data_IF_460172457545
#
_entry.id   IF_460172457545
#
_cell.length_a   1.000
_cell.length_b   1.000
_cell.length_c   1.000
_cell.angle_alpha   90.00
_cell.angle_beta   90.00
_cell.angle_gamma   90.00
#
_symmetry.space_group_name_H-M   'P 1'
#
loop_
_entity.id
_entity.type
_entity.pdbx_description
1 polymer ?
#
# COMPACT_ATOMS: atom_id res chain seq x y z
N UNK A 1 8.55 6.22 -34.40
CA UNK A 1 7.74 6.35 -32.88
C UNK A 1 8.41 6.09 -32.02
N UNK A 2 8.80 7.12 -30.91
CA UNK A 2 9.37 6.56 -29.58
C UNK A 2 8.93 5.71 -28.96
N UNK A 3 9.70 4.53 -28.57
CA UNK A 3 9.11 3.28 -27.84
C UNK A 3 9.26 3.31 -26.52
N UNK A 4 9.50 4.41 -25.76
CA UNK A 4 9.98 5.19 -24.43
C UNK A 4 8.98 6.17 -24.35
N UNK A 5 8.30 6.80 -25.08
CA UNK A 5 7.07 7.76 -24.94
C UNK A 5 5.80 7.09 -23.98
N UNK A 6 5.10 5.69 -24.30
CA UNK A 6 4.27 5.12 -23.34
C UNK A 6 4.56 5.09 -22.27
N UNK A 7 5.98 4.36 -21.81
CA UNK A 7 6.68 4.41 -20.23
C UNK A 7 6.90 5.46 -19.83
N UNK A 8 6.90 6.41 -20.37
CA UNK A 8 7.25 7.88 -19.58
C UNK A 8 5.95 8.25 -19.33
N UNK A 9 4.95 8.30 -20.64
CA UNK A 9 3.75 8.76 -20.21
C UNK A 9 3.00 8.31 -19.17
N UNK A 10 3.59 6.63 -18.99
CA UNK A 10 2.47 5.98 -17.53
C UNK A 10 3.63 6.51 -16.54
N UNK A 11 4.85 6.47 -16.80
CA UNK A 11 5.53 6.94 -15.29
C UNK A 11 5.25 8.55 -15.06
N UNK A 12 4.83 9.03 -15.41
CA UNK A 12 4.67 10.59 -15.20
C UNK A 12 2.66 10.66 -14.68
N UNK A 13 1.96 9.39 -14.94
CA UNK A 13 1.04 9.57 -14.61
C UNK A 13 1.14 8.61 -13.26
N UNK A 14 1.86 7.85 -12.79
CA UNK A 14 1.83 7.02 -11.70
C UNK A 14 2.29 8.10 -10.56
N UNK A 15 3.57 8.99 -10.91
CA UNK A 15 3.83 9.69 -10.15
C UNK A 15 2.90 10.46 -9.56
N UNK A 16 2.23 11.53 -10.55
CA UNK A 16 0.79 12.09 -10.04
C UNK A 16 0.03 11.28 -9.04
N UNK A 17 -0.40 10.27 -9.38
CA UNK A 17 -1.56 9.48 -8.61
C UNK A 17 -0.89 9.40 -7.04
N UNK A 18 -0.01 8.94 -7.26
CA UNK A 18 1.15 9.21 -5.46
C UNK A 18 1.36 10.09 -4.96
N UNK A 19 1.29 11.36 -5.54
CA UNK A 19 1.10 12.28 -5.45
C UNK A 19 -0.03 13.12 -4.20
N UNK A 20 -0.94 12.53 -4.47
CA UNK A 20 -2.47 13.29 -4.24
C UNK A 20 -2.34 12.36 -2.84
N UNK A 21 -3.29 13.57 -2.06
CA UNK A 21 -3.60 13.32 -0.86
C UNK A 21 -4.12 12.11 -0.49
N UNK A 22 -3.19 10.93 0.59
CA UNK A 22 -4.32 9.92 0.65
C UNK A 22 -5.58 10.01 1.30
N UNK A 23 -6.68 9.58 1.74
CA UNK A 23 -7.76 9.67 2.86
C UNK A 23 -8.43 8.30 2.52
N UNK A 24 -8.68 8.10 3.58
CA UNK A 24 -9.88 6.63 3.59
C UNK A 24 -10.73 6.66 2.83
N UNK A 25 -10.93 7.61 2.07
CA UNK A 25 -12.22 7.61 1.14
C UNK A 25 -11.78 7.07 -0.52
N UNK A 26 -10.59 7.99 -0.72
CA UNK A 26 -9.89 7.59 -1.89
C UNK A 26 -8.64 6.49 -2.05
N UNK A 27 -8.50 6.41 -0.93
CA UNK A 27 -7.16 5.21 -0.90
C UNK A 27 -7.46 3.84 -1.79
N UNK A 28 -8.48 3.56 -1.74
CA UNK A 28 -8.80 2.08 -2.34
C UNK A 28 -8.76 2.54 -3.67
N UNK A 29 -9.28 3.11 -4.00
CA UNK A 29 -9.37 3.56 -5.40
C UNK A 29 -7.44 4.70 -6.18
N UNK A 30 -7.01 4.67 -5.24
CA UNK A 30 -5.76 5.41 -5.81
C UNK A 30 -4.80 3.90 -5.67
N UNK A 31 -5.03 3.09 -4.79
CA UNK A 31 -4.23 1.60 -4.87
C UNK A 31 -4.67 1.27 -6.50
N UNK A 32 -6.29 0.63 -6.82
CA UNK A 32 -6.54 0.57 -7.87
C UNK A 32 -5.64 0.92 -8.84
N UNK A 33 -5.61 2.55 -9.06
CA UNK A 33 -4.77 3.15 -10.50
C UNK A 33 -3.63 3.10 -9.96
N UNK A 34 -2.96 2.83 -8.94
CA UNK A 34 -1.49 2.37 -9.27
C UNK A 34 -1.04 0.80 -9.78
N UNK A 35 -2.04 0.20 -9.21
CA UNK A 35 -2.12 -1.29 -10.11
C UNK A 35 -2.14 -0.94 -11.30
N UNK A 36 -3.04 -1.14 -11.76
CA UNK A 36 -3.28 -0.54 -13.20
C UNK A 36 -1.72 0.12 -13.89
N UNK A 37 -2.00 1.48 -13.65
CA UNK A 37 -0.57 1.98 -14.07
C UNK A 37 0.64 1.51 -13.84
N UNK A 38 1.26 0.50 -13.11
CA UNK A 38 2.11 -0.26 -12.66
C UNK A 38 2.25 -1.58 -13.96
N UNK A 39 0.92 -2.36 -13.92
CA UNK A 39 1.07 -3.50 -15.24
C UNK A 39 0.70 -2.83 -16.25
N UNK A 40 0.27 -1.64 -16.68
CA UNK A 40 0.15 -0.86 -18.23
C UNK A 40 1.49 -0.72 -18.58
N UNK A 41 2.64 -0.16 -17.71
CA UNK A 41 3.93 0.50 -18.03
C UNK A 41 4.60 -0.87 -18.34
N UNK A 42 4.30 -1.90 -17.21
CA UNK A 42 5.27 -3.50 -17.42
C UNK A 42 5.09 -3.87 -18.66
N UNK A 43 3.52 -3.71 -19.29
CA UNK A 43 3.44 -4.59 -20.51
C UNK A 43 4.26 -3.69 -21.96
N UNK A 44 4.30 -1.85 -21.73
CA UNK A 44 5.00 -1.36 -22.25
C UNK A 44 6.43 -0.97 -22.20
N UNK A 45 6.72 -2.05 -21.43
CA UNK A 45 8.32 -1.73 -20.95
C UNK A 45 8.89 -3.09 -22.20
N UNK A 46 8.06 -4.24 -22.06
CA UNK A 46 8.57 -5.62 -23.18
C UNK A 46 9.28 -5.18 -24.63
N UNK A 47 8.39 -4.14 -24.89
CA UNK A 47 8.83 -3.89 -26.72
C UNK A 47 9.86 -2.71 -26.55
N UNK A 48 10.62 -2.36 -25.17
CA UNK A 48 11.69 -1.86 -25.63
C UNK A 48 13.47 -2.14 -25.37
N UNK A 49 13.81 -2.23 -27.04
CA UNK A 49 14.89 -3.45 -27.41
C UNK A 49 16.05 -2.28 -27.64
N UNK A 50 17.05 -2.62 -27.91
CA UNK A 50 18.08 -1.74 -28.22
C UNK A 50 18.33 -2.36 -30.04
N UNK A 51 18.54 -1.43 -30.95
CA UNK A 51 19.38 -0.10 -30.60
C UNK A 51 18.32 1.26 -30.18
N UNK A 52 19.32 2.16 -29.13
CA UNK A 52 18.44 2.92 -29.05
C UNK A 52 18.61 4.55 -29.53
N UNK A 53 17.66 5.28 -30.07
CA UNK A 53 18.13 6.24 -30.24
C UNK A 53 18.57 7.41 -29.54
N UNK A 54 19.43 9.08 -29.39
CA UNK A 54 19.50 9.73 -28.67
C UNK A 54 18.17 10.32 -27.75
N UNK A 55 17.11 10.54 -28.44
CA UNK A 55 15.89 11.01 -27.70
C UNK A 55 15.58 9.54 -26.67
N UNK A 56 15.12 8.24 -27.11
CA UNK A 56 15.06 7.08 -26.21
C UNK A 56 16.38 7.31 -24.85
N UNK A 57 17.13 7.78 -25.12
CA UNK A 57 18.17 7.69 -23.96
C UNK A 57 18.06 8.40 -23.13
N UNK A 58 17.54 9.80 -23.58
CA UNK A 58 17.29 11.18 -22.89
C UNK A 58 15.55 10.66 -22.19
N UNK A 59 14.50 9.98 -22.57
CA UNK A 59 13.70 9.76 -22.35
C UNK A 59 14.41 8.80 -20.71
N UNK A 60 14.71 7.92 -21.11
CA UNK A 60 15.30 6.61 -20.17
C UNK A 60 15.75 7.36 -19.25
N UNK A 61 16.53 8.15 -19.15
CA UNK A 61 17.00 8.65 -17.88
C UNK A 61 16.10 9.22 -17.14
N UNK A 62 15.00 10.49 -17.71
CA UNK A 62 14.02 10.93 -17.23
C UNK A 62 12.89 9.95 -16.27
N UNK A 63 12.92 8.84 -17.01
CA UNK A 63 12.26 7.89 -16.23
C UNK A 63 12.68 7.14 -15.15
N UNK A 64 14.07 6.79 -15.52
CA UNK A 64 15.23 6.33 -14.14
C UNK A 64 14.86 7.10 -13.21
N UNK A 65 15.37 8.67 -13.16
CA UNK A 65 15.54 9.47 -12.21
C UNK A 65 14.39 9.87 -11.41
N UNK A 66 13.09 9.28 -12.57
CA UNK A 66 11.48 9.87 -11.70
C UNK A 66 10.95 8.17 -10.61
N UNK A 67 11.11 7.33 -11.64
CA UNK A 67 11.19 5.87 -10.51
C UNK A 67 11.42 5.95 -9.24
N UNK A 68 13.19 6.46 -8.86
CA UNK A 68 13.20 6.57 -7.86
C UNK A 68 12.59 7.80 -6.81
N UNK A 69 11.98 8.73 -7.19
CA UNK A 69 10.51 9.28 -6.52
C UNK A 69 9.42 8.24 -6.38
N UNK A 70 9.33 7.51 -7.20
CA UNK A 70 7.90 6.64 -6.78
C UNK A 70 8.44 5.36 -6.44
N UNK A 71 8.91 5.23 -6.18
CA UNK A 71 9.43 4.06 -5.03
C UNK A 71 9.43 4.40 -3.63
N UNK A 72 10.25 5.60 -3.19
CA UNK A 72 9.92 6.27 -1.95
C UNK A 72 8.66 6.77 -1.37
N UNK A 73 7.41 7.24 -2.58
CA UNK A 73 5.97 7.30 -2.36
C UNK A 73 5.59 6.03 -2.40
N UNK A 74 5.55 5.32 -3.22
CA UNK A 74 5.28 3.19 -2.76
C UNK A 74 5.33 2.99 -1.60
N UNK A 75 6.58 3.18 -0.81
CA UNK A 75 6.82 2.69 0.35
C UNK A 75 6.59 3.31 1.21
N UNK A 76 6.07 4.82 1.13
CA UNK A 76 5.43 5.79 2.13
C UNK A 76 3.84 5.04 2.31
N UNK A 77 3.04 4.99 0.87
CA UNK A 77 1.48 4.52 1.08
C UNK A 77 1.38 3.11 1.41
N UNK A 78 2.84 2.57 1.18
CA UNK A 78 2.39 0.87 1.85
C UNK A 78 2.61 1.20 3.59
N UNK A 79 3.76 1.90 3.65
CA UNK A 79 3.68 2.00 5.52
C UNK A 79 2.51 2.73 6.15
N UNK A 80 1.49 3.50 5.68
CA UNK A 80 0.55 4.57 6.04
C UNK A 80 -0.41 3.06 6.10
N UNK A 81 -0.54 2.19 5.32
CA UNK A 81 -1.42 1.30 5.16
C UNK A 81 -0.94 -0.21 5.97
N UNK A 82 0.40 -0.08 5.94
CA UNK A 82 0.53 -0.94 7.03
C UNK A 82 0.01 -0.75 8.76
N UNK A 83 -0.01 0.94 8.91
CA UNK A 83 0.07 1.27 10.56
C UNK A 83 -1.47 1.56 10.67
N UNK A 84 -2.07 1.66 9.96
CA UNK A 84 -3.49 1.73 9.92
C UNK A 84 -4.14 0.12 10.05
N UNK A 85 -3.66 -1.10 9.38
CA UNK A 85 -3.95 -2.55 9.54
C UNK A 85 -3.94 -2.54 11.02
N UNK A 86 -2.53 -2.09 11.52
CA UNK A 86 -2.44 -2.54 12.79
C UNK A 86 -3.48 -1.28 14.13
N UNK A 87 -3.74 -0.48 13.42
CA UNK A 87 -4.84 0.47 14.38
C UNK A 87 -6.21 -0.18 14.82
N UNK A 88 -6.79 -0.72 13.23
CA UNK A 88 -7.81 -1.43 13.06
C UNK A 88 -7.73 -2.69 14.00
N UNK A 89 -6.38 -3.65 13.90
CA UNK A 89 -6.55 -4.91 15.16
C UNK A 89 -6.73 -4.59 16.54
N UNK A 90 -5.85 -3.60 16.65
CA UNK A 90 -5.42 -2.79 18.43
C UNK A 90 -7.51 -2.47 18.75
N UNK A 91 -7.90 -1.86 17.82
CA UNK A 91 -9.60 -1.33 18.16
C UNK A 91 -10.46 -2.81 18.58
N UNK A 92 -10.26 -3.58 17.52
CA UNK A 92 -10.99 -4.65 17.75
C UNK A 92 -10.61 -5.68 19.15
N UNK A 93 -9.11 -5.36 19.61
CA UNK A 93 -8.76 -6.12 20.75
C UNK A 93 -9.44 -5.45 22.02
N UNK A 94 -9.63 -4.08 21.96
CA UNK A 94 -9.60 -3.43 23.07
C UNK A 94 -11.27 -3.25 23.45
N UNK A 95 -12.11 -3.44 22.23
CA UNK A 95 -13.42 -3.70 22.07
C UNK A 95 -13.87 -5.05 22.68
N UNK A 96 -13.04 -5.82 22.20
CA UNK A 96 -13.74 -7.07 23.01
C UNK A 96 -12.91 -7.19 24.37
N UNK A 97 -12.15 -6.78 24.97
CA UNK A 97 -11.43 -6.60 26.42
C UNK A 97 -12.89 -5.52 27.42
N UNK A 98 -13.27 -4.77 26.54
CA UNK A 98 -14.19 -4.06 26.95
C UNK A 98 -16.10 -4.41 27.51
N UNK A 99 -15.97 -5.50 26.09
CA UNK A 99 -17.51 -6.19 26.58
C UNK A 99 -17.73 -7.64 26.94
N UNK A 100 -16.03 -8.15 27.43
CA UNK A 100 -16.00 -9.24 28.34
C UNK A 100 -14.76 -9.10 30.05
N UNK A 101 -14.78 -8.15 30.53
CA UNK A 101 -14.54 -8.32 31.60
C UNK A 101 -14.33 -9.81 32.41
N UNK A 102 -14.92 -10.39 32.31
CA UNK A 102 -15.18 -11.33 32.73
C UNK A 102 -14.75 -12.73 32.60
N UNK A 103 -14.00 -12.51 31.61
CA UNK A 103 -13.41 -13.82 30.30
C UNK A 103 -12.15 -14.23 31.36
N UNK A 104 -11.49 -13.23 31.99
CA UNK A 104 -10.54 -13.98 33.01
C UNK A 104 -10.89 -14.01 34.25
N UNK A 105 -12.06 -14.50 34.77
CA UNK A 105 -12.95 -14.86 36.48
C UNK A 105 -13.51 -15.91 35.89
N UNK A 106 -13.55 -16.63 34.48
CA UNK A 106 -13.96 -18.18 34.40
C UNK A 106 -12.83 -18.93 35.33
N UNK A 107 -11.75 -18.42 35.09
CA UNK A 107 -10.46 -19.98 35.39
C UNK A 107 -10.07 -19.37 36.68
N UNK A 108 -10.52 -19.52 37.75
CA UNK A 108 -10.66 -19.52 39.57
C UNK A 108 -11.54 -20.41 40.01
N UNK A 109 -10.86 -21.92 39.67
CA UNK A 109 -11.30 -23.05 40.82
C UNK A 109 -12.51 -22.59 41.35
N UNK A 110 -13.81 -23.58 41.14
CA UNK A 110 -15.04 -23.48 41.17
C UNK A 110 -14.93 -24.31 42.67
N UNK A 111 -14.59 -23.62 43.97
CA UNK A 111 -14.55 -24.60 45.61
C UNK A 111 -15.82 -24.03 45.98
N UNK A 112 -17.21 -24.42 46.04
CA UNK A 112 -18.14 -24.36 47.02
C UNK A 112 -18.10 -24.52 48.52
N UNK A 113 -17.34 -23.38 49.18
CA UNK A 113 -17.61 -23.85 50.45
C UNK A 113 -18.93 -24.24 51.32
N UNK A 114 -19.25 -25.54 50.73
CA UNK A 114 -20.12 -26.15 51.87
C UNK A 114 -19.61 -26.54 53.73
N UNK A 115 -19.46 -25.42 54.54
CA UNK A 115 -19.02 -26.51 55.61
C UNK A 115 -20.14 -25.81 56.71
N UNK A 116 -21.42 -26.23 57.01
CA UNK A 116 -22.16 -26.24 58.08
C UNK A 116 -21.66 -26.94 59.39
N UNK A 117 -21.62 -26.27 60.31
CA UNK A 117 -21.77 -26.25 61.90
C UNK A 117 -21.34 -24.90 62.45
#
# INVERSE_FOLDING_TARGET
MNRLKPVYDATIRLEKVLSQETTAKNREEIIEQVNQLVELRGEQMENIVAPFSSEEKELGQIVVEKNRTIEGKMENLFRDLKLEMKQVKKQKKSNRTYTNPYEKVRARDGRFMDSRN
#
